data_IF_876600682138
#
_entry.id   IF_876600682138
#
_cell.length_a   1.000
_cell.length_b   1.000
_cell.length_c   1.000
_cell.angle_alpha   90.00
_cell.angle_beta   90.00
_cell.angle_gamma   90.00
#
_symmetry.space_group_name_H-M   'P 1'
#
loop_
_entity.id
_entity.type
_entity.pdbx_description
1 polymer ?
#
# COMPACT_ATOMS: atom_id res chain seq x y z
N UNK A 1 -41.38 -7.07 -15.61
CA UNK A 1 -40.48 -8.06 -14.58
C UNK A 1 -39.33 -7.65 -14.23
N UNK A 2 -39.75 -7.45 -12.36
CA UNK A 2 -38.80 -7.03 -11.91
C UNK A 2 -37.77 -7.87 -11.64
N UNK A 3 -36.91 -7.46 -11.79
CA UNK A 3 -35.09 -8.96 -11.61
C UNK A 3 -34.61 -8.33 -10.15
N UNK A 4 -35.20 -8.56 -9.41
CA UNK A 4 -34.57 -8.83 -8.06
C UNK A 4 -33.05 -8.36 -8.12
N UNK A 5 -32.24 -7.34 -7.33
CA UNK A 5 -31.06 -8.18 -7.21
C UNK A 5 -30.48 -9.20 -6.27
N UNK A 6 -29.53 -9.46 -6.14
CA UNK A 6 -28.73 -10.65 -5.66
C UNK A 6 -28.91 -10.38 -4.25
N UNK A 7 -29.24 -11.07 -3.51
CA UNK A 7 -29.05 -11.12 -1.49
C UNK A 7 -27.76 -11.70 -1.43
N UNK A 8 -26.60 -11.12 -2.09
CA UNK A 8 -25.19 -11.33 -1.93
C UNK A 8 -24.64 -9.68 -0.82
N UNK A 9 -25.06 -8.70 -0.79
CA UNK A 9 -24.81 -7.39 -0.33
C UNK A 9 -24.40 -7.35 0.95
N UNK A 10 -25.47 -8.65 1.95
CA UNK A 10 -25.38 -8.42 3.29
C UNK A 10 -24.01 -9.07 3.68
N UNK A 11 -23.77 -10.58 2.92
CA UNK A 11 -22.72 -11.99 3.39
C UNK A 11 -21.50 -11.02 3.25
N UNK A 12 -21.29 -9.76 2.61
CA UNK A 12 -19.67 -9.54 2.06
C UNK A 12 -19.89 -8.28 3.03
N UNK A 13 -20.69 -7.35 3.37
CA UNK A 13 -20.47 -6.50 4.41
C UNK A 13 -20.61 -7.26 5.72
N UNK A 14 -21.08 -8.17 6.19
CA UNK A 14 -21.18 -8.91 7.38
C UNK A 14 -19.24 -9.09 7.36
N UNK A 15 -18.58 -9.85 6.52
CA UNK A 15 -17.58 -10.33 6.32
C UNK A 15 -16.14 -9.14 6.63
N UNK A 16 -16.79 -8.05 6.04
CA UNK A 16 -15.94 -7.21 6.04
C UNK A 16 -16.02 -6.38 7.62
N UNK A 17 -16.71 -6.14 7.70
CA UNK A 17 -17.28 -5.72 9.30
C UNK A 17 -16.57 -6.95 10.15
N UNK A 18 -16.36 -8.19 9.86
CA UNK A 18 -15.98 -9.32 10.99
C UNK A 18 -13.83 -9.00 10.35
N UNK A 19 -13.45 -9.14 9.24
CA UNK A 19 -12.36 -8.90 9.30
C UNK A 19 -11.78 -7.17 9.96
N UNK A 20 -12.44 -6.58 9.36
CA UNK A 20 -12.31 -4.95 10.34
C UNK A 20 -12.08 -5.22 12.04
N UNK A 21 -12.90 -5.75 12.68
CA UNK A 21 -12.73 -6.21 14.00
C UNK A 21 -11.95 -7.00 14.33
N UNK A 22 -11.21 -8.27 13.24
CA UNK A 22 -10.14 -9.31 13.68
C UNK A 22 -8.86 -8.18 13.60
N UNK A 23 -8.70 -7.70 12.55
CA UNK A 23 -7.16 -6.52 12.17
C UNK A 23 -7.51 -5.48 12.97
N UNK A 24 -8.49 -5.17 14.19
CA UNK A 24 -8.76 -3.79 15.22
C UNK A 24 -8.03 -4.63 16.16
N UNK A 25 -8.09 -5.90 16.62
CA UNK A 25 -7.85 -7.11 17.62
C UNK A 25 -6.43 -6.87 17.46
N UNK A 26 -6.10 -7.96 16.49
CA UNK A 26 -4.74 -8.00 16.50
C UNK A 26 -3.63 -7.00 16.00
N UNK A 27 -4.23 -6.03 15.77
CA UNK A 27 -3.62 -4.59 16.05
C UNK A 27 -3.20 -4.24 17.44
N UNK A 28 -4.26 -3.93 18.81
CA UNK A 28 -4.09 -3.85 19.59
C UNK A 28 -2.35 -4.80 20.32
N UNK A 29 -3.06 -6.08 19.89
CA UNK A 29 -2.23 -7.23 20.33
C UNK A 29 -0.54 -7.00 19.74
N UNK A 30 -0.17 -6.60 18.63
CA UNK A 30 0.78 -6.04 18.20
C UNK A 30 1.10 -4.89 18.43
N UNK A 31 0.45 -4.08 19.04
CA UNK A 31 1.32 -2.58 19.38
C UNK A 31 1.54 -3.00 20.73
N UNK A 32 0.44 -3.89 21.47
CA UNK A 32 1.66 -4.36 22.79
C UNK A 32 2.42 -5.00 22.86
N UNK A 33 2.91 -5.74 22.11
CA UNK A 33 4.24 -6.47 21.54
C UNK A 33 5.21 -5.47 21.15
N UNK A 34 5.06 -4.61 20.30
CA UNK A 34 5.88 -3.85 19.99
C UNK A 34 6.58 -2.65 20.96
N UNK A 35 5.32 -2.40 22.28
CA UNK A 35 5.68 -1.86 23.47
C UNK A 35 6.60 -2.16 23.92
N UNK A 36 6.48 -4.00 24.47
CA UNK A 36 7.79 -4.90 24.93
C UNK A 36 8.78 -4.72 24.68
N UNK A 37 8.89 -4.67 23.32
CA UNK A 37 10.31 -5.12 22.26
C UNK A 37 10.85 -3.71 22.58
N UNK A 38 10.50 -2.68 22.30
CA UNK A 38 11.21 -1.20 23.29
C UNK A 38 11.68 -1.55 23.93
N UNK A 39 11.18 -2.10 25.28
CA UNK A 39 12.19 -2.14 26.96
C UNK A 39 12.59 -2.68 26.54
N UNK A 40 12.48 -4.19 25.76
CA UNK A 40 14.32 -5.28 25.73
C UNK A 40 15.17 -4.59 24.85
N UNK A 41 14.91 -3.57 23.63
CA UNK A 41 15.86 -3.52 22.97
C UNK A 41 17.11 -2.50 23.64
N UNK A 42 16.06 -1.35 24.84
CA UNK A 42 17.26 -0.54 25.60
C UNK A 42 17.94 -1.40 26.35
N UNK A 43 17.69 -2.94 26.77
CA UNK A 43 18.11 -3.79 27.74
C UNK A 43 19.73 -4.32 27.19
N UNK A 44 18.43 -4.73 25.72
CA UNK A 44 19.88 -5.89 24.99
C UNK A 44 21.01 -5.28 24.12
N UNK A 45 21.86 -3.69 24.26
CA UNK A 45 22.50 -3.31 23.91
C UNK A 45 23.80 -3.67 23.78
N UNK A 46 23.72 -4.37 25.30
CA UNK A 46 24.89 -4.72 25.71
C UNK A 46 25.32 -6.22 25.87
N UNK A 47 24.46 -7.37 24.73
CA UNK A 47 24.39 -8.54 24.29
C UNK A 47 24.10 -8.76 22.97
N UNK A 48 25.35 -8.90 21.91
CA UNK A 48 24.98 -8.87 20.51
C UNK A 48 23.99 -10.02 19.68
N UNK A 49 24.14 -11.55 20.57
CA UNK A 49 23.30 -11.85 20.43
C UNK A 49 21.31 -11.85 20.58
N UNK A 50 21.66 -11.01 22.12
CA UNK A 50 20.08 -10.64 21.85
C UNK A 50 19.58 -9.73 21.31
N UNK A 51 20.56 -8.40 20.79
CA UNK A 51 20.30 -7.57 20.02
C UNK A 51 19.87 -8.02 18.90
N UNK A 52 21.01 -8.98 17.63
CA UNK A 52 20.07 -9.48 16.74
C UNK A 52 18.40 -10.13 17.11
N UNK A 53 18.58 -10.62 17.59
CA UNK A 53 17.22 -11.55 18.13
C UNK A 53 16.43 -10.60 18.16
N UNK A 54 16.55 -9.44 18.96
CA UNK A 54 15.56 -8.47 19.16
C UNK A 54 15.10 -7.69 17.75
N UNK A 55 16.22 -7.42 17.20
CA UNK A 55 16.01 -6.60 15.73
C UNK A 55 15.11 -7.90 14.46
N UNK A 56 15.25 -9.02 14.75
CA UNK A 56 14.47 -9.86 14.08
C UNK A 56 13.22 -9.70 14.28
N UNK A 57 12.68 -9.70 15.81
CA UNK A 57 11.31 -9.66 16.36
C UNK A 57 10.84 -8.09 15.99
N UNK A 58 11.52 -6.87 16.07
CA UNK A 58 11.09 -5.89 15.96
C UNK A 58 10.35 -5.63 14.24
N UNK A 59 11.52 -6.49 13.45
CA UNK A 59 11.31 -6.53 12.11
C UNK A 59 10.18 -7.08 11.83
N UNK A 60 9.65 -8.47 12.43
CA UNK A 60 8.93 -9.03 12.30
C UNK A 60 7.37 -8.41 13.00
N UNK A 61 7.05 -7.88 14.02
CA UNK A 61 6.27 -6.79 14.68
C UNK A 61 5.78 -6.03 13.89
N UNK A 62 6.71 -5.16 13.14
CA UNK A 62 6.26 -4.01 12.12
C UNK A 62 5.94 -4.62 11.04
N UNK A 63 6.07 -6.06 10.49
CA UNK A 63 5.61 -6.59 8.99
C UNK A 63 4.24 -6.75 9.56
N UNK A 64 3.45 -7.84 10.95
CA UNK A 64 2.67 -7.99 11.12
C UNK A 64 1.82 -6.63 11.53
N UNK A 65 2.42 -5.69 11.93
CA UNK A 65 1.29 -4.25 12.16
C UNK A 65 1.03 -3.39 10.47
N UNK A 66 1.76 -3.68 9.66
CA UNK A 66 1.63 -3.16 8.00
C UNK A 66 0.57 -4.38 7.38
N UNK A 67 0.85 -5.57 7.77
CA UNK A 67 -0.65 -6.68 7.39
C UNK A 67 -1.86 -6.11 8.10
N UNK A 68 -2.12 -5.78 9.15
CA UNK A 68 -3.68 -5.42 10.49
C UNK A 68 -3.59 -3.59 9.35
N UNK A 69 -2.78 -3.24 9.39
CA UNK A 69 -3.33 -1.71 8.61
C UNK A 69 -4.00 -1.80 7.20
N UNK A 70 -3.53 -3.19 6.51
CA UNK A 70 -3.33 -3.11 4.79
C UNK A 70 -4.77 -3.57 4.83
N UNK A 71 -5.22 -4.93 6.27
CA UNK A 71 -6.56 -5.28 6.13
C UNK A 71 -7.60 -4.14 6.74
N UNK A 72 -6.97 -3.42 7.71
CA UNK A 72 -7.73 -2.05 8.46
C UNK A 72 -8.45 -1.67 6.21
N UNK A 73 -7.30 -1.33 5.67
CA UNK A 73 -7.33 -0.35 4.97
C UNK A 73 -8.61 -0.73 3.72
N UNK A 74 -8.35 -2.02 3.43
CA UNK A 74 -9.04 -2.91 2.54
C UNK A 74 -10.32 -3.07 2.82
N UNK A 75 -10.93 -3.24 4.25
CA UNK A 75 -12.03 -3.42 4.76
C UNK A 75 -12.82 -1.81 4.74
N UNK A 76 -11.92 -0.56 4.72
CA UNK A 76 -12.72 0.23 4.93
C UNK A 76 -13.08 0.81 3.99
N UNK A 77 -12.06 0.43 2.50
CA UNK A 77 -12.48 0.65 1.18
C UNK A 77 -13.72 0.11 0.81
N UNK A 78 -14.05 -0.92 1.33
CA UNK A 78 -15.85 -1.66 1.21
C UNK A 78 -16.92 -0.69 1.51
N UNK A 79 -16.60 0.24 2.10
CA UNK A 79 -17.89 0.65 2.80
C UNK A 79 -17.47 2.38 2.67
N UNK A 80 -16.43 2.72 2.34
CA UNK A 80 -16.47 4.42 2.38
C UNK A 80 -16.79 4.72 0.39
N UNK A 81 -17.70 5.62 0.73
CA UNK A 81 -17.77 6.48 -0.63
C UNK A 81 -16.93 7.21 -0.54
N UNK A 82 -15.55 7.74 -1.61
CA UNK A 82 -14.86 8.55 -1.70
C UNK A 82 -15.25 9.88 -2.03
N UNK A 83 -14.64 11.22 -1.57
CA UNK A 83 -15.33 12.32 -1.86
C UNK A 83 -14.47 12.75 -3.02
N UNK A 84 -15.69 13.60 -3.74
CA UNK A 84 -14.61 14.02 -4.75
C UNK A 84 -14.58 15.35 -4.83
N UNK A 85 -13.19 15.28 -3.87
CA UNK A 85 -12.64 16.74 -4.31
C UNK A 85 -11.10 17.25 -5.49
N UNK A 86 -10.90 18.30 -5.31
CA UNK A 86 -9.46 18.28 -6.49
C UNK A 86 -8.31 17.73 -5.74
N UNK A 87 -7.49 16.91 -5.94
CA UNK A 87 -6.61 16.49 -5.29
C UNK A 87 -5.18 16.70 -6.57
N UNK A 88 -4.19 18.16 -5.81
CA UNK A 88 -3.17 17.49 -6.30
C UNK A 88 -2.24 16.32 -6.23
N UNK A 89 -1.61 15.67 -7.16
CA UNK A 89 -1.60 14.22 -6.93
C UNK A 89 0.35 14.91 -6.56
N UNK A 90 1.09 15.91 -6.68
CA UNK A 90 2.36 16.31 -6.16
C UNK A 90 1.85 15.97 -4.29
N UNK A 91 0.87 16.68 -3.82
CA UNK A 91 0.65 16.93 -2.33
C UNK A 91 0.07 15.67 -2.05
N UNK A 92 -0.04 15.11 -3.07
CA UNK A 92 -0.83 13.31 -2.14
C UNK A 92 0.97 12.46 -1.89
N UNK A 93 1.43 12.91 -3.20
CA UNK A 93 3.24 11.63 -3.16
C UNK A 93 3.61 12.10 -1.87
N UNK A 94 3.71 13.76 -2.17
CA UNK A 94 4.86 14.39 -0.81
C UNK A 94 4.07 13.85 0.64
N UNK A 95 2.40 13.22 1.03
CA UNK A 95 1.82 12.93 2.03
C UNK A 95 2.55 11.43 2.47
N UNK A 96 2.21 10.71 1.03
CA UNK A 96 3.10 9.89 1.27
C UNK A 96 4.40 9.53 1.01
N UNK A 97 5.48 10.19 0.64
CA UNK A 97 6.56 10.31 1.27
C UNK A 97 6.97 10.24 2.62
N UNK A 98 5.92 11.91 2.97
CA UNK A 98 6.66 11.90 4.73
C UNK A 98 5.98 10.71 5.73
N UNK A 99 4.93 9.49 5.15
CA UNK A 99 4.62 8.28 5.85
C UNK A 99 5.36 7.50 6.00
N UNK A 100 6.66 7.38 4.48
CA UNK A 100 7.68 6.38 4.46
C UNK A 100 8.75 6.91 4.68
N UNK A 101 9.04 8.02 5.35
CA UNK A 101 10.37 8.74 5.24
C UNK A 101 11.78 7.68 6.22
N UNK A 102 10.97 7.12 6.65
CA UNK A 102 11.72 5.89 7.87
C UNK A 102 12.17 4.64 6.84
N UNK A 103 10.90 4.04 5.84
CA UNK A 103 10.96 2.99 5.32
C UNK A 103 11.97 3.24 4.33
N UNK A 104 11.97 4.82 3.24
CA UNK A 104 12.51 5.11 2.44
C UNK A 104 14.31 5.29 2.61
N UNK A 105 14.39 6.02 3.99
CA UNK A 105 15.73 5.92 4.35
C UNK A 105 16.59 4.40 4.08
N UNK A 106 15.72 3.58 5.49
CA UNK A 106 16.11 2.53 5.94
C UNK A 106 16.92 1.68 4.37
N UNK A 107 15.85 1.95 3.34
CA UNK A 107 15.79 1.27 1.92
C UNK A 107 16.76 1.80 0.95
N UNK A 108 17.53 3.17 1.35
CA UNK A 108 18.08 4.13 1.00
C UNK A 108 17.59 4.19 -0.64
N UNK A 109 16.75 4.17 -0.86
CA UNK A 109 15.38 4.93 -1.77
C UNK A 109 15.27 6.26 -2.08
N UNK A 110 14.97 6.81 -3.73
CA UNK A 110 14.69 7.72 -4.25
C UNK A 110 13.61 7.77 -4.52
N UNK A 111 12.38 8.46 -4.36
CA UNK A 111 10.93 9.01 -4.87
C UNK A 111 10.84 9.84 -5.81
N UNK A 112 11.13 9.92 -7.42
CA UNK A 112 10.83 11.53 -7.73
C UNK A 112 9.58 11.48 -8.33
N UNK A 113 9.58 12.75 -8.41
CA UNK A 113 8.31 12.92 -9.22
C UNK A 113 8.00 14.00 -10.47
N UNK A 114 8.10 13.47 -11.59
CA UNK A 114 7.41 13.86 -13.07
C UNK A 114 6.64 14.59 -12.74
N UNK A 115 5.86 15.10 -13.82
CA UNK A 115 4.46 15.71 -14.40
C UNK A 115 3.44 15.60 -13.27
N UNK A 116 2.82 15.73 -12.41
CA UNK A 116 1.72 15.47 -11.40
C UNK A 116 0.08 16.20 -11.78
N UNK A 117 -0.90 15.79 -12.57
CA UNK A 117 -2.22 16.54 -12.73
C UNK A 117 -2.90 16.83 -11.52
N UNK A 118 -3.87 17.51 -11.53
CA UNK A 118 -4.88 17.38 -10.45
C UNK A 118 -5.89 16.58 -10.99
N UNK A 119 -6.37 15.65 -10.08
CA UNK A 119 -7.69 14.78 -10.48
C UNK A 119 -8.79 15.36 -9.36
N UNK A 120 -9.88 14.41 -9.53
CA UNK A 120 -10.71 14.69 -8.70
C UNK A 120 -11.31 13.44 -7.96
N UNK A 121 -10.98 12.92 -6.89
CA UNK A 121 -10.60 12.13 -5.93
C UNK A 121 -10.70 12.40 -4.26
N UNK A 122 -10.80 11.70 -3.67
CA UNK A 122 -10.81 11.64 -2.13
C UNK A 122 -8.81 11.62 -1.86
N UNK A 123 -8.80 12.64 -1.02
CA UNK A 123 -7.42 12.79 -0.99
C UNK A 123 -6.46 11.50 -0.04
N UNK A 124 -7.28 11.23 1.06
CA UNK A 124 -6.57 10.63 1.73
C UNK A 124 -6.51 9.26 1.27
N UNK A 125 -7.98 9.01 0.45
CA UNK A 125 -7.56 7.68 -0.20
C UNK A 125 -6.47 7.20 -1.28
N UNK A 126 -6.61 8.75 -2.21
CA UNK A 126 -5.29 8.74 -2.82
C UNK A 126 -4.07 8.50 -2.30
N UNK A 127 -3.85 9.35 -0.78
CA UNK A 127 -2.43 9.24 -0.49
C UNK A 127 -1.81 8.40 0.44
N UNK A 128 -3.35 6.94 0.79
CA UNK A 128 -3.04 6.45 1.03
C UNK A 128 -2.80 4.75 -0.40
N UNK A 129 -3.49 5.25 -1.31
CA UNK A 129 -3.00 4.84 -2.88
C UNK A 129 -1.68 4.75 -3.32
N UNK A 130 -0.64 5.61 -2.91
CA UNK A 130 0.21 5.91 -3.49
C UNK A 130 1.46 5.55 -2.24
N UNK A 131 1.13 5.23 -0.57
CA UNK A 131 1.69 4.72 0.12
C UNK A 131 1.87 3.46 0.25
N UNK A 132 0.65 2.17 -0.03
CA UNK A 132 0.96 0.98 -0.98
C UNK A 132 1.56 0.71 -1.93
N UNK A 133 1.71 1.56 -3.35
CA UNK A 133 2.27 1.63 -4.15
C UNK A 133 3.91 1.47 -4.08
N UNK A 134 3.87 2.78 -3.32
CA UNK A 134 5.80 2.75 -2.60
C UNK A 134 6.37 1.75 -1.76
N UNK A 135 5.51 1.15 -1.04
CA UNK A 135 5.50 -0.36 -0.26
C UNK A 135 5.75 -1.38 -1.38
N UNK A 136 5.08 -1.70 -2.00
CA UNK A 136 5.45 -2.56 -3.71
C UNK A 136 6.83 -2.48 -3.51
N UNK A 137 6.75 -1.56 -4.46
CA UNK A 137 8.19 -1.10 -5.35
C UNK A 137 9.59 -1.15 -4.04
N UNK A 138 9.69 -0.39 -2.54
CA UNK A 138 10.40 -0.96 -1.47
C UNK A 138 10.83 -2.58 -1.15
N UNK A 139 9.41 -3.08 -1.21
CA UNK A 139 9.39 -4.74 -0.56
C UNK A 139 10.03 -5.52 -2.03
N UNK A 140 9.94 -4.88 -3.29
CA UNK A 140 10.41 -5.71 -4.47
C UNK A 140 12.22 -5.12 -4.64
N UNK A 141 12.66 -4.10 -3.65
CA UNK A 141 13.99 -4.22 -3.61
C UNK A 141 14.26 -2.51 -4.61
N UNK A 142 13.33 -1.60 -4.59
CA UNK A 142 13.39 -0.48 -5.82
C UNK A 142 14.17 0.15 -4.48
N UNK A 143 15.28 1.01 -5.43
CA UNK A 143 16.13 2.23 -4.80
C UNK A 143 15.68 3.43 -5.65
N UNK A 144 15.22 3.26 -7.09
CA UNK A 144 14.70 4.65 -7.90
C UNK A 144 13.22 4.17 -7.95
N UNK A 145 12.10 4.98 -7.60
CA UNK A 145 10.81 4.58 -7.65
C UNK A 145 10.81 6.33 -8.39
N UNK A 146 9.95 6.20 -9.78
CA UNK A 146 9.23 7.12 -10.40
C UNK A 146 8.07 7.45 -10.36
N UNK A 147 7.05 8.83 -10.53
CA UNK A 147 6.04 8.85 -10.00
C UNK A 147 5.41 10.19 -11.31
N UNK A 148 4.93 9.93 -12.38
CA UNK A 148 4.41 10.54 -13.16
C UNK A 148 3.11 10.50 -13.92
N UNK A 149 2.36 11.27 -14.35
CA UNK A 149 0.60 11.65 -14.79
C UNK A 149 0.64 11.85 -15.99
N UNK A 150 -0.75 11.24 -16.84
CA UNK A 150 -0.79 11.86 -17.91
C UNK A 150 -2.35 12.08 -18.08
N UNK A 151 -2.68 13.30 -18.71
CA UNK A 151 -3.88 12.99 -19.59
C UNK A 151 -4.10 12.21 -20.15
N UNK A 152 -5.35 11.44 -20.12
CA UNK A 152 -6.04 10.50 -20.92
C UNK A 152 -7.27 10.14 -21.00
N UNK A 153 -8.34 10.78 -22.06
CA UNK A 153 -9.68 10.76 -22.19
C UNK A 153 -10.80 11.49 -20.68
N UNK A 154 -10.44 11.78 -20.37
CA UNK A 154 -11.56 12.13 -18.88
C UNK A 154 -10.68 11.93 -18.16
N UNK A 155 -9.84 11.22 -17.72
CA UNK A 155 -8.93 10.38 -16.38
C UNK A 155 -7.43 11.07 -16.55
N UNK A 156 -6.61 10.99 -15.70
CA UNK A 156 -5.44 11.36 -15.67
C UNK A 156 -4.52 9.82 -15.60
N UNK A 157 -3.93 8.99 -16.02
CA UNK A 157 -3.49 7.96 -16.33
C UNK A 157 -2.08 8.28 -15.52
N UNK A 158 -1.88 7.50 -13.99
CA UNK A 158 -0.28 7.82 -13.57
C UNK A 158 0.27 6.26 -13.61
N UNK A 159 1.67 6.78 -13.79
CA UNK A 159 2.41 5.45 -13.80
C UNK A 159 3.98 5.54 -12.40
N UNK A 160 3.77 4.58 -11.92
CA UNK A 160 4.62 4.43 -10.69
C UNK A 160 5.64 3.51 -11.38
N UNK A 161 6.60 3.72 -11.54
CA UNK A 161 8.09 3.36 -12.24
C UNK A 161 9.04 2.36 -11.29
N UNK A 162 9.75 1.41 -11.17
CA UNK A 162 10.33 1.05 -10.00
C UNK A 162 11.85 0.39 -10.79
N UNK A 163 13.07 0.44 -9.97
CA UNK A 163 13.86 -0.68 -10.55
C UNK A 163 14.25 -1.85 -9.81
N UNK A 164 12.90 -2.20 -8.78
CA UNK A 164 12.80 -3.84 -8.04
C UNK A 164 12.71 -4.88 -8.76
N UNK A 165 12.55 -6.23 -8.30
CA UNK A 165 12.08 -7.12 -9.09
C UNK A 165 10.51 -7.68 -8.77
N UNK A 166 9.80 -7.69 -9.38
CA UNK A 166 8.75 -7.89 -9.36
C UNK A 166 8.13 -8.85 -8.82
N UNK A 167 7.02 -9.94 -8.25
CA UNK A 167 6.45 -10.77 -8.04
C UNK A 167 6.01 -11.86 -9.01
N UNK A 168 6.30 -12.83 -8.85
CA UNK A 168 5.92 -13.93 -9.50
C UNK A 168 4.46 -14.37 -9.41
N UNK A 169 3.47 -14.23 -10.74
CA UNK A 169 1.87 -14.78 -10.33
C UNK A 169 1.11 -13.78 -10.65
N UNK A 170 0.12 -13.88 -10.39
CA UNK A 170 -1.17 -12.58 -10.35
C UNK A 170 -0.71 -11.63 -9.19
N UNK A 171 -0.26 -10.72 -9.33
CA UNK A 171 0.31 -9.57 -8.59
C UNK A 171 -0.65 -9.06 -7.61
N UNK A 172 -1.80 -8.45 -8.01
CA UNK A 172 -3.10 -8.51 -7.29
C UNK A 172 -3.75 -9.54 -6.53
N UNK A 173 -3.84 -10.91 -6.44
CA UNK A 173 -3.99 -11.68 -5.97
C UNK A 173 -3.26 -11.35 -4.47
N UNK A 174 -4.77 -11.33 -3.38
CA UNK A 174 -4.17 -11.32 -2.02
C UNK A 174 -3.22 -12.72 -1.63
N UNK A 175 -2.41 -12.14 -0.95
CA UNK A 175 -1.67 -13.04 -0.37
C UNK A 175 0.20 -12.98 -1.61
N UNK A 176 -0.07 -12.19 -2.80
CA UNK A 176 1.10 -12.54 -3.58
C UNK A 176 2.21 -12.07 -3.20
N UNK A 177 3.37 -12.79 -2.99
CA UNK A 177 4.50 -12.69 -2.29
C UNK A 177 5.22 -12.04 -3.33
N UNK A 178 6.22 -10.96 -3.20
CA UNK A 178 7.29 -10.73 -3.63
C UNK A 178 8.59 -11.60 -3.70
N UNK A 179 9.64 -12.45 -4.50
CA UNK A 179 10.74 -12.95 -4.44
C UNK A 179 11.47 -12.35 -3.68
N UNK A 180 11.44 -11.69 -2.55
CA UNK A 180 12.51 -11.22 -1.93
C UNK A 180 12.98 -11.69 -0.33
N UNK A 181 13.97 -11.75 -0.27
CA UNK A 181 14.10 -12.12 1.54
C UNK A 181 14.84 -10.76 2.26
N UNK A 182 13.76 -9.96 2.27
CA UNK A 182 14.02 -8.67 3.16
C UNK A 182 13.22 -8.67 4.08
N UNK A 183 13.65 -7.62 5.73
CA UNK A 183 12.65 -6.81 5.94
C UNK A 183 11.66 -6.35 5.49
N UNK A 184 11.63 -5.79 4.44
CA UNK A 184 10.29 -5.16 4.02
C UNK A 184 9.56 -6.34 3.29
N UNK A 185 9.87 -6.97 2.73
CA UNK A 185 8.47 -8.14 2.28
C UNK A 185 7.77 -7.89 2.80
N UNK A 186 6.32 -7.23 1.75
CA UNK A 186 5.08 -6.85 2.38
C UNK A 186 4.29 -8.22 2.46
N UNK A 187 3.21 -8.47 3.16
CA UNK A 187 2.06 -9.29 3.66
C UNK A 187 1.20 -9.92 1.81
N UNK A 188 1.52 -8.85 1.01
CA UNK A 188 1.13 -9.45 -0.62
C UNK A 188 -0.13 -9.15 -0.33
N UNK A 189 -1.13 -8.16 0.31
CA UNK A 189 -2.18 -7.14 -0.08
C UNK A 189 -1.87 -5.63 -0.39
N UNK A 190 -0.78 -5.07 -0.52
CA UNK A 190 -0.72 -3.72 -0.83
C UNK A 190 -1.25 -3.65 -2.42
N UNK A 191 -1.37 -4.01 -3.44
CA UNK A 191 -1.77 -4.17 -4.80
C UNK A 191 -3.45 -4.88 -4.63
N UNK A 192 -3.65 -5.47 -3.64
CA UNK A 192 -5.03 -5.68 -3.93
C UNK A 192 -5.54 -4.16 -2.90
N UNK A 193 -5.49 -3.87 -2.02
CA UNK A 193 -5.76 -2.82 -1.58
C UNK A 193 -5.56 -1.43 -2.70
N UNK A 194 -4.66 -1.69 -3.45
CA UNK A 194 -4.36 -0.46 -4.70
C UNK A 194 -5.35 -0.58 -5.72
N UNK A 195 -5.63 -1.57 -6.58
CA UNK A 195 -6.94 -2.40 -6.78
C UNK A 195 -8.30 -1.62 -6.30
N UNK A 196 -8.51 -2.01 -5.33
CA UNK A 196 -9.64 -1.57 -4.65
C UNK A 196 -9.87 0.38 -3.98
N UNK A 197 -9.14 0.62 -3.79
CA UNK A 197 -9.17 2.29 -4.18
C UNK A 197 -9.26 3.01 -5.08
N UNK A 198 -8.67 2.20 -6.37
CA UNK A 198 -8.64 2.45 -7.53
C UNK A 198 -9.66 2.81 -8.49
N UNK A 199 -10.54 1.43 -7.58
CA UNK A 199 -11.73 1.29 -8.33
C UNK A 199 -12.97 1.96 -7.92
N UNK A 200 -12.86 2.24 -6.47
CA UNK A 200 -13.91 3.15 -5.72
C UNK A 200 -13.57 4.58 -6.52
N UNK A 201 -12.39 5.27 -6.77
CA UNK A 201 -12.76 6.23 -7.88
C UNK A 201 -13.23 6.23 -9.23
N UNK A 202 -13.42 4.65 -9.52
CA UNK A 202 -13.99 4.72 -11.10
C UNK A 202 -12.92 3.98 -12.09
N UNK A 203 -11.81 3.88 -12.03
CA UNK A 203 -10.26 3.72 -12.58
C UNK A 203 -10.20 1.95 -12.21
N UNK A 204 -8.87 1.78 -13.63
CA UNK A 204 -8.11 1.00 -13.12
C UNK A 204 -6.97 0.85 -13.25
N UNK A 205 -6.45 -0.46 -12.78
CA UNK A 205 -5.11 -0.02 -12.22
C UNK A 205 -4.47 -1.78 -13.44
N UNK A 206 -3.34 -1.59 -13.32
CA UNK A 206 -2.89 -2.40 -14.22
C UNK A 206 -1.12 -2.41 -13.54
N UNK A 207 -0.55 -3.61 -13.86
CA UNK A 207 1.24 -3.88 -13.32
C UNK A 207 1.54 -4.48 -14.82
N UNK A 208 2.63 -3.90 -15.00
CA UNK A 208 3.80 -4.41 -16.65
C UNK A 208 4.96 -4.60 -16.28
N UNK A 209 6.04 -4.32 -17.26
CA UNK A 209 6.92 -4.88 -17.12
C UNK A 209 7.88 -4.19 -18.40
N UNK A 210 8.76 -3.31 -18.81
CA UNK A 210 9.45 -2.96 -19.95
C UNK A 210 10.66 -3.62 -20.05
N UNK A 211 10.86 -3.82 -21.57
CA UNK A 211 12.14 -4.48 -21.92
C UNK A 211 13.00 -4.53 -21.78
N UNK A 212 13.65 -3.26 -20.36
CA UNK A 212 14.55 -3.00 -20.11
C UNK A 212 14.37 -4.33 -18.31
N UNK A 213 13.43 -4.41 -17.98
CA UNK A 213 13.40 -5.04 -16.88
C UNK A 213 12.21 -4.35 -15.58
N UNK A 214 12.16 -2.77 -15.85
CA UNK A 214 11.93 -1.58 -15.24
C UNK A 214 10.31 -2.42 -14.81
N UNK A 215 9.64 -2.37 -13.71
CA UNK A 215 8.29 -2.94 -13.33
C UNK A 215 7.84 -1.28 -13.12
N UNK A 216 6.70 -1.08 -13.75
CA UNK A 216 5.87 -0.13 -13.51
C UNK A 216 4.22 -0.72 -13.21
N UNK A 217 3.54 -0.04 -12.13
CA UNK A 217 2.36 -0.02 -11.65
C UNK A 217 1.41 1.15 -12.82
N UNK A 218 0.39 0.91 -13.03
CA UNK A 218 0.21 2.08 -13.92
C UNK A 218 -1.80 2.31 -13.40
N UNK A 219 -2.71 3.28 -12.98
CA UNK A 219 -3.48 3.57 -12.82
C UNK A 219 -4.28 4.98 -13.12
N UNK A 220 -5.29 4.76 -12.86
CA UNK A 220 -6.44 5.70 -13.61
C UNK A 220 -7.15 6.27 -12.08
N UNK A 221 -7.05 7.99 -12.44
CA UNK A 221 -8.15 8.55 -11.68
C UNK A 221 -8.92 9.70 -12.12
N UNK A 222 -10.30 9.84 -11.93
CA UNK A 222 -10.72 10.44 -12.58
C UNK A 222 -10.47 12.23 -13.11
N UNK A 223 -9.95 12.76 -14.13
CA UNK A 223 -9.84 13.95 -14.33
C UNK A 223 -10.33 15.37 -13.64
N UNK A 224 -9.62 16.42 -13.58
CA UNK A 224 -10.50 17.60 -12.76
C UNK A 224 -12.16 18.64 -13.67
N UNK A 225 -11.83 17.62 -14.70
CA UNK A 225 -13.03 18.01 -15.56
C UNK A 225 -13.99 16.57 -15.53
#
# INVERSE_FOLDING_TARGET
>A
MNQAAPAYSGAEADLDAYAAQAAHQLGEAVALLRGYLVVLEQRGERDPELGDALRGLSAGTARAQRFVDDLLDLAAAGRTEPAAELVALDEALDTARRRLARELLDAAAEVRAGNLPVVRADRELVARLLVHLLRVALAAGARNVEVEGFDDEGFVRVEVRDDGTPAAGDPFAPFARARGRGPLVGAGVGLTVSRRLVELHGGTIALGQDADGTTHVTFTLPAER
#
